data_IF_475536545678
#
_entry.id   IF_475536545678
#
_cell.length_a   1.000
_cell.length_b   1.000
_cell.length_c   1.000
_cell.angle_alpha   90.00
_cell.angle_beta   90.00
_cell.angle_gamma   90.00
#
_symmetry.space_group_name_H-M   'P 1'
#
loop_
_entity.id
_entity.type
_entity.pdbx_description
1 polymer ?
#
# COMPACT_ATOMS: atom_id res chain seq x y z
N UNK A 1 -7.34 9.38 -10.49
CA UNK A 1 -6.69 9.91 -9.21
C UNK A 1 -5.53 9.65 -8.73
N UNK A 2 -4.90 11.23 -7.85
CA UNK A 2 -3.36 11.20 -7.63
C UNK A 2 -3.13 10.90 -6.53
N UNK A 3 -2.11 11.14 -6.11
CA UNK A 3 -1.72 10.03 -4.65
C UNK A 3 -2.02 10.25 -3.64
N UNK A 4 -2.53 11.72 -3.43
CA UNK A 4 -2.92 12.09 -2.16
C UNK A 4 -4.62 11.19 -1.63
N UNK A 5 -5.60 11.64 -3.04
CA UNK A 5 -6.72 11.21 -3.08
C UNK A 5 -6.93 9.55 -2.73
N UNK A 6 -5.42 8.77 -3.21
CA UNK A 6 -5.62 7.50 -3.06
C UNK A 6 -4.87 7.22 -1.43
N UNK A 7 -4.28 7.67 -1.53
CA UNK A 7 -3.78 7.78 0.22
C UNK A 7 -4.74 7.93 1.11
N UNK A 8 -5.80 8.66 0.74
CA UNK A 8 -6.99 9.27 1.99
C UNK A 8 -7.78 8.49 1.83
N UNK A 9 -8.09 7.31 0.86
CA UNK A 9 -8.57 6.12 0.49
C UNK A 9 -8.04 4.83 1.35
N UNK A 10 -7.01 4.81 1.08
CA UNK A 10 -6.04 3.66 1.73
C UNK A 10 -6.32 3.66 3.51
N UNK A 11 -6.10 5.29 3.81
CA UNK A 11 -5.99 5.76 5.64
C UNK A 11 -7.57 5.29 5.71
N UNK A 12 -8.62 5.35 4.91
CA UNK A 12 -9.86 5.05 5.33
C UNK A 12 -9.71 3.54 5.32
N UNK A 13 -9.17 2.75 4.52
CA UNK A 13 -9.65 1.34 4.86
C UNK A 13 -8.65 0.76 6.31
N UNK A 14 -7.64 1.54 6.56
CA UNK A 14 -7.14 1.51 7.88
C UNK A 14 -7.95 1.53 9.16
N UNK A 15 -8.75 2.72 8.83
CA UNK A 15 -9.40 2.87 9.84
C UNK A 15 -10.72 2.11 10.09
N UNK A 16 -11.22 2.11 9.19
CA UNK A 16 -12.82 0.67 8.84
C UNK A 16 -12.17 -0.84 9.63
N UNK A 17 -10.98 -1.27 9.36
CA UNK A 17 -10.23 -2.50 9.81
C UNK A 17 -9.64 -2.03 11.37
N UNK A 18 -10.46 -2.66 12.12
CA UNK A 18 -10.23 -2.28 13.62
C UNK A 18 -8.76 -2.79 13.90
N UNK A 19 -8.11 -1.85 14.30
CA UNK A 19 -6.43 -2.35 13.83
C UNK A 19 -6.06 -3.54 14.88
N UNK A 20 -5.12 -4.07 14.39
CA UNK A 20 -4.56 -5.65 14.83
C UNK A 20 -3.99 -5.10 16.42
N UNK A 21 -4.63 -5.87 17.94
CA UNK A 21 -4.43 -5.93 18.33
C UNK A 21 -4.32 -4.33 19.57
N UNK A 22 -4.89 -3.71 19.01
CA UNK A 22 -5.37 -1.97 19.45
C UNK A 22 -4.25 -0.90 18.93
N UNK A 23 -3.41 -1.45 18.21
CA UNK A 23 -2.46 -0.34 17.90
C UNK A 23 -2.74 0.45 17.19
N UNK A 24 -2.35 1.91 17.03
CA UNK A 24 -2.98 2.74 16.48
C UNK A 24 -1.70 2.62 14.74
N UNK A 25 -2.12 2.66 13.66
CA UNK A 25 -1.52 2.57 12.53
C UNK A 25 -1.34 3.67 11.26
N UNK A 26 -0.39 3.79 10.71
CA UNK A 26 -0.59 4.81 9.57
C UNK A 26 0.44 3.80 8.61
N UNK A 27 0.18 4.85 7.61
CA UNK A 27 0.91 4.44 5.61
C UNK A 27 1.94 4.61 6.17
N UNK A 28 3.08 4.01 5.70
CA UNK A 28 4.64 4.60 5.92
C UNK A 28 4.64 5.57 4.31
N UNK A 29 5.04 6.58 4.13
CA UNK A 29 5.02 7.72 3.14
C UNK A 29 6.03 7.84 2.70
N UNK A 30 7.05 6.68 2.91
CA UNK A 30 8.63 6.77 2.61
C UNK A 30 8.49 5.86 1.41
N UNK A 31 7.16 4.82 1.71
CA UNK A 31 7.19 4.06 0.58
C UNK A 31 6.09 3.31 0.15
N UNK A 32 5.50 4.72 -1.18
CA UNK A 32 4.59 4.75 -1.86
C UNK A 32 5.20 4.43 -3.50
N UNK A 33 4.66 3.20 -3.54
CA UNK A 33 4.31 3.15 -5.22
C UNK A 33 3.62 3.79 -5.94
N UNK A 34 4.05 3.73 -7.51
CA UNK A 34 2.54 4.30 -8.49
C UNK A 34 3.15 2.63 -9.60
N UNK A 35 2.10 2.54 -10.18
CA UNK A 35 1.97 1.74 -11.31
C UNK A 35 1.10 2.56 -12.25
N UNK A 36 0.77 2.18 -13.74
CA UNK A 36 -0.19 2.89 -14.46
C UNK A 36 -1.06 2.76 -13.84
N UNK A 37 -2.20 2.25 -13.51
CA UNK A 37 -3.44 1.63 -13.28
C UNK A 37 -3.41 2.13 -11.69
N UNK A 38 -2.57 1.80 -10.54
CA UNK A 38 -2.55 1.80 -9.15
C UNK A 38 -1.63 2.53 -8.43
N UNK A 39 -2.11 3.09 -7.44
CA UNK A 39 -0.89 3.23 -5.92
C UNK A 39 -0.67 1.82 -5.03
N UNK A 40 0.15 1.91 -4.44
CA UNK A 40 0.54 1.29 -3.33
C UNK A 40 1.40 1.38 -2.47
N UNK A 41 0.55 1.47 -1.16
CA UNK A 41 0.93 1.79 0.10
C UNK A 41 1.08 0.60 1.12
N UNK A 42 2.26 0.89 1.94
CA UNK A 42 3.01 0.07 2.95
C UNK A 42 2.40 0.84 4.14
N UNK A 43 1.82 -0.11 4.98
CA UNK A 43 1.40 0.43 6.48
C UNK A 43 2.09 -0.09 7.83
N UNK A 44 1.84 0.39 9.01
CA UNK A 44 2.25 -0.18 10.06
C UNK A 44 1.81 0.67 11.19
N UNK A 45 1.97 -0.03 12.21
CA UNK A 45 2.03 0.43 13.35
C UNK A 45 2.34 2.17 13.87
N UNK A 46 2.07 3.33 13.88
CA UNK A 46 2.83 4.28 14.76
C UNK A 46 3.86 4.26 15.44
N UNK A 47 3.80 3.38 16.32
CA UNK A 47 4.74 3.25 17.03
C UNK A 47 6.35 2.31 16.06
N UNK A 48 5.51 1.18 15.53
CA UNK A 48 6.97 1.10 14.77
C UNK A 48 7.74 2.00 13.48
N UNK A 49 6.95 2.76 12.92
CA UNK A 49 7.16 3.77 12.28
C UNK A 49 7.96 4.63 12.29
N UNK A 50 7.57 5.11 13.87
CA UNK A 50 8.58 6.12 14.48
C UNK A 50 9.66 6.29 15.03
N UNK A 51 9.80 4.82 16.05
CA UNK A 51 10.99 4.13 16.49
C UNK A 51 11.57 3.44 16.01
N UNK A 52 11.29 2.27 14.69
CA UNK A 52 12.17 1.47 14.32
C UNK A 52 11.77 0.06 15.27
N UNK A 53 10.87 0.12 16.36
CA UNK A 53 11.08 -1.12 17.43
C UNK A 53 10.16 -1.84 16.53
N UNK A 54 10.95 -3.40 16.32
CA UNK A 54 10.42 -4.05 15.38
C UNK A 54 9.19 -5.08 16.10
N UNK A 55 9.36 -5.13 17.47
CA UNK A 55 8.20 -5.77 18.61
C UNK A 55 6.37 -5.10 18.42
N UNK A 56 7.08 -3.78 17.60
CA UNK A 56 5.68 -2.72 17.60
C UNK A 56 5.12 -3.25 15.82
N UNK A 57 5.71 -3.53 15.23
CA UNK A 57 5.18 -3.87 14.17
C UNK A 57 3.89 -4.79 14.18
N UNK A 58 2.73 -4.32 13.18
CA UNK A 58 1.60 -5.36 12.71
C UNK A 58 1.92 -6.29 11.39
N UNK A 59 2.83 -5.86 10.97
CA UNK A 59 3.54 -6.87 9.73
C UNK A 59 2.20 -6.06 8.66
N UNK A 60 1.57 -4.64 8.21
CA UNK A 60 1.26 -4.13 7.39
C UNK A 60 0.88 -5.07 6.07
N UNK A 61 0.01 -5.73 5.68
CA UNK A 61 -0.18 -5.90 4.33
C UNK A 61 -0.52 -4.58 3.20
N UNK A 62 0.05 -4.89 2.60
CA UNK A 62 0.44 -3.94 1.15
C UNK A 62 -1.01 -3.62 0.80
N UNK A 63 -1.52 -2.44 0.52
CA UNK A 63 -2.58 -1.69 -0.25
C UNK A 63 -2.48 -1.22 -0.90
N UNK A 64 -3.43 -1.64 -2.09
CA UNK A 64 -3.55 -1.11 -3.63
C UNK A 64 -4.83 -0.43 -3.74
N UNK A 65 -4.46 1.05 -4.34
CA UNK A 65 -5.74 1.72 -4.69
C UNK A 65 -6.10 1.83 -6.24
N UNK A 66 -6.79 1.35 -6.99
CA UNK A 66 -7.06 1.59 -8.46
C UNK A 66 -6.88 3.02 -8.71
N UNK A 67 -6.53 3.16 -9.80
CA UNK A 67 -6.69 4.66 -10.45
C UNK A 67 -7.96 5.16 -10.88
N UNK A 68 -8.71 3.74 -11.53
CA UNK A 68 -9.83 4.37 -12.00
C UNK A 68 -11.30 4.31 -10.40
N UNK A 69 -10.97 4.27 -10.00
CA UNK A 69 -11.80 4.52 -8.59
C UNK A 69 -12.55 2.99 -8.06
N UNK A 70 -11.77 2.05 -8.75
CA UNK A 70 -12.02 0.21 -8.13
C UNK A 70 -11.77 0.62 -6.89
N UNK A 71 -12.48 -0.59 -5.92
CA UNK A 71 -12.56 -1.18 -4.58
C UNK A 71 -10.79 -1.77 -4.14
N UNK A 72 -10.26 -1.02 -3.31
CA UNK A 72 -9.15 -1.16 -2.62
C UNK A 72 -9.11 -2.51 -2.13
N UNK A 73 -7.47 -3.29 -2.56
CA UNK A 73 -7.44 -4.39 -2.62
C UNK A 73 -6.25 -4.81 -1.36
N UNK A 74 -6.32 -5.88 -0.44
CA UNK A 74 -5.19 -6.07 0.26
C UNK A 74 -4.54 -7.46 -0.06
N UNK A 75 -2.73 -7.17 -0.54
CA UNK A 75 -2.36 -7.72 -1.21
C UNK A 75 -1.72 -8.57 -0.20
N UNK A 76 -1.57 -10.00 -0.64
CA UNK A 76 -1.18 -10.84 0.05
C UNK A 76 0.62 -10.80 0.32
N UNK A 77 1.45 -11.34 1.20
CA UNK A 77 2.54 -11.54 1.18
C UNK A 77 3.93 -12.43 0.71
N UNK A 78 3.31 -13.50 -0.14
CA UNK A 78 3.40 -14.67 -0.61
C UNK A 78 4.79 -15.22 -1.66
N UNK A 79 4.62 -14.17 -1.99
CA UNK A 79 6.00 -13.59 -2.98
C UNK A 79 6.30 -11.84 -3.09
N UNK A 80 7.48 -11.56 -3.67
CA UNK A 80 7.58 -10.30 -4.11
C UNK A 80 6.73 -9.42 -4.46
N UNK A 81 6.16 -7.92 -4.12
CA UNK A 81 5.26 -7.30 -4.37
C UNK A 81 5.16 -7.11 -5.74
N UNK A 82 5.97 -6.95 -6.13
CA UNK A 82 5.80 -6.20 -7.70
C UNK A 82 5.69 -7.80 -8.72
N UNK A 83 6.28 -9.25 -8.25
CA UNK A 83 5.47 -10.27 -8.58
C UNK A 83 4.19 -10.32 -8.75
N UNK A 84 3.54 -9.67 -7.30
CA UNK A 84 1.98 -9.87 -6.94
C UNK A 84 1.37 -8.38 -7.69
N UNK A 85 1.71 -7.57 -8.22
CA UNK A 85 1.65 -7.25 -9.00
C UNK A 85 1.26 -6.99 -10.53
N UNK A 86 2.15 -8.08 -10.66
CA UNK A 86 2.29 -8.15 -12.52
C UNK A 86 1.49 -9.71 -12.51
N UNK A 87 1.58 -10.54 -11.62
CA UNK A 87 0.17 -11.47 -11.75
C UNK A 87 -1.28 -10.78 -11.61
N UNK A 88 -1.41 -10.05 -10.95
CA UNK A 88 -2.62 -9.07 -10.82
C UNK A 88 -2.72 -8.36 -12.32
N UNK A 89 -2.12 -8.09 -12.65
CA UNK A 89 -2.19 -7.01 -13.74
C UNK A 89 -2.71 -8.52 -14.95
N UNK A 90 -1.87 -9.63 -14.95
CA UNK A 90 -2.01 -10.85 -16.13
C UNK A 90 -3.33 -11.27 -15.66
N UNK A 91 -4.14 -11.40 -14.84
CA UNK A 91 -5.42 -12.38 -14.36
C UNK A 91 -6.21 -11.10 -14.68
N UNK A 92 -5.96 -10.03 -14.29
CA UNK A 92 -7.33 -8.77 -14.94
C UNK A 92 -7.22 -8.05 -15.88
N UNK A 93 -6.33 -8.75 -17.09
CA UNK A 93 -6.08 -8.10 -18.45
C UNK A 93 -5.52 -6.69 -18.08
N UNK A 94 -4.50 -6.34 -17.57
CA UNK A 94 -4.47 -4.55 -17.40
C UNK A 94 -3.10 -4.89 -18.15
N UNK A 95 -3.00 -3.97 -18.87
CA UNK A 95 -1.71 -3.99 -19.67
C UNK A 95 -0.36 -4.06 -18.70
N UNK A 96 0.86 -4.34 -19.11
CA UNK A 96 1.92 -4.44 -18.01
C UNK A 96 2.71 -2.90 -18.08
N UNK A 97 2.72 -2.78 -16.43
CA UNK A 97 3.33 -1.16 -16.20
C UNK A 97 4.75 -1.10 -16.19
N UNK A 98 5.43 -0.08 -16.85
CA UNK A 98 6.40 0.27 -16.83
C UNK A 98 6.59 0.69 -15.01
N UNK A 99 7.49 0.68 -14.83
CA UNK A 99 8.17 1.28 -13.41
C UNK A 99 8.51 2.29 -13.34
N UNK A 100 8.26 3.13 -12.85
CA UNK A 100 8.24 4.82 -12.53
C UNK A 100 8.86 4.98 -10.77
N UNK A 101 10.10 4.41 -10.03
CA UNK A 101 10.16 4.94 -8.98
C UNK A 101 10.58 6.48 -9.20
N UNK A 102 8.98 7.09 -8.59
CA UNK A 102 9.55 8.39 -8.01
C UNK A 102 9.78 8.32 -6.63
N UNK A 103 11.38 8.55 -6.58
CA UNK A 103 12.02 9.01 -4.97
C UNK A 103 11.41 10.44 -4.87
N UNK A 104 10.61 10.93 -3.85
CA UNK A 104 10.15 12.02 -3.01
C UNK A 104 10.91 12.36 -1.82
N UNK A 105 12.20 12.14 -2.43
CA UNK A 105 13.64 12.90 -1.55
C UNK A 105 13.60 14.55 -2.19
N UNK A 106 13.34 15.55 -2.14
CA UNK A 106 14.05 16.64 -1.94
C UNK A 106 14.20 17.15 -0.82
#
# INVERSE_FOLDING_TARGET
>A
MNVEEAEAVAAQLLRDSSSPGGHEVAIDRRYIRERAWCFVFIWDSVEFLTTGDFLASVMGRPIVVPKDGGEPILLGTYKPLDDLLDDYEREHGIPPSVQHERSLLS
#
